data_IF_545975197267
#
_entry.id   IF_545975197267
#
_cell.length_a   1.000
_cell.length_b   1.000
_cell.length_c   1.000
_cell.angle_alpha   90.00
_cell.angle_beta   90.00
_cell.angle_gamma   90.00
#
_symmetry.space_group_name_H-M   'P 1'
#
loop_
_entity.id
_entity.type
_entity.pdbx_description
1 polymer ?
#
# COMPACT_ATOMS: atom_id res chain seq x y z
N UNK A 1 19.17 5.24 -23.91
CA UNK A 1 20.44 5.89 -23.49
C UNK A 1 20.41 7.04 -23.24
N UNK A 2 19.57 8.04 -22.36
CA UNK A 2 19.14 9.38 -21.90
C UNK A 2 20.60 10.24 -22.11
N UNK A 3 20.77 11.38 -22.69
CA UNK A 3 21.40 12.32 -22.83
C UNK A 3 21.45 12.91 -21.49
N UNK A 4 23.05 12.43 -20.64
CA UNK A 4 22.96 12.97 -19.63
C UNK A 4 23.98 14.46 -20.22
N UNK A 5 23.25 15.41 -19.12
CA UNK A 5 24.54 16.11 -18.65
C UNK A 5 25.15 15.59 -17.51
N UNK A 6 26.54 15.74 -17.47
CA UNK A 6 27.43 14.97 -16.43
C UNK A 6 26.50 14.63 -15.01
N UNK A 7 26.45 13.49 -15.04
CA UNK A 7 25.45 12.91 -13.34
C UNK A 7 23.91 13.41 -13.68
N UNK A 8 23.35 13.96 -14.42
CA UNK A 8 21.84 14.16 -14.00
C UNK A 8 21.05 13.14 -14.65
N UNK A 9 19.89 12.84 -13.69
CA UNK A 9 18.85 11.76 -14.16
C UNK A 9 17.64 12.07 -14.01
N UNK A 10 17.05 12.52 -15.29
CA UNK A 10 15.33 13.36 -15.34
C UNK A 10 14.22 11.81 -15.11
N UNK A 11 13.59 11.64 -14.23
CA UNK A 11 12.25 10.88 -14.40
C UNK A 11 10.91 11.94 -14.26
N UNK A 12 10.11 11.02 -15.02
CA UNK A 12 8.51 12.39 -15.02
C UNK A 12 7.29 11.00 -14.94
N UNK A 13 6.30 11.94 -14.00
CA UNK A 13 5.61 10.59 -14.24
C UNK A 13 3.94 10.88 -14.88
N UNK A 14 3.17 10.50 -15.56
CA UNK A 14 1.94 10.75 -15.96
C UNK A 14 1.10 10.10 -16.32
N UNK A 15 -0.44 10.36 -15.54
CA UNK A 15 -1.17 9.57 -16.29
C UNK A 15 -2.22 9.87 -17.42
N UNK A 16 -1.87 11.07 -17.88
CA UNK A 16 -2.25 11.03 -19.72
C UNK A 16 -0.76 11.41 -20.65
N UNK A 17 -0.79 10.64 -21.50
CA UNK A 17 0.28 10.63 -22.12
C UNK A 17 0.21 11.07 -23.36
N UNK A 18 -0.89 11.18 -23.68
CA UNK A 18 -1.19 11.80 -24.90
C UNK A 18 -1.70 13.14 -24.63
N UNK A 19 -1.82 14.07 -23.48
CA UNK A 19 -1.64 15.56 -23.47
C UNK A 19 -0.19 16.29 -23.45
N UNK A 20 0.94 15.27 -23.40
CA UNK A 20 2.53 15.90 -23.08
C UNK A 20 2.68 16.39 -24.84
N UNK A 21 3.55 17.73 -24.88
CA UNK A 21 3.96 17.99 -25.71
C UNK A 21 5.00 17.05 -26.70
N UNK A 22 4.84 17.02 -28.01
CA UNK A 22 5.47 15.67 -28.44
C UNK A 22 6.89 16.06 -28.52
N UNK A 23 7.37 17.54 -28.50
CA UNK A 23 8.58 18.30 -28.41
C UNK A 23 9.62 17.64 -27.10
N UNK A 24 8.77 17.27 -25.65
CA UNK A 24 9.54 16.44 -24.57
C UNK A 24 9.84 15.24 -24.99
N UNK A 25 8.99 14.48 -26.06
CA UNK A 25 9.35 12.93 -26.29
C UNK A 25 10.53 12.79 -27.40
N UNK A 26 11.30 13.74 -28.01
CA UNK A 26 11.58 13.47 -28.86
C UNK A 26 13.22 12.81 -28.25
N UNK A 27 13.62 12.41 -28.77
CA UNK A 27 14.88 11.60 -28.46
C UNK A 27 16.20 12.57 -28.04
N UNK A 28 16.60 12.82 -26.67
CA UNK A 28 17.87 13.13 -25.58
C UNK A 28 16.98 13.94 -24.65
N UNK A 29 15.31 13.57 -24.63
CA UNK A 29 14.50 14.28 -23.70
C UNK A 29 14.22 13.56 -22.65
N UNK A 30 12.78 13.35 -22.95
CA UNK A 30 11.73 12.10 -22.24
C UNK A 30 11.56 10.79 -23.30
N UNK A 31 13.03 10.48 -23.52
CA UNK A 31 13.14 9.48 -24.78
C UNK A 31 12.57 7.81 -24.23
N UNK A 32 12.67 7.66 -23.20
CA UNK A 32 12.90 6.19 -22.45
C UNK A 32 11.16 6.03 -21.75
N UNK A 33 9.94 5.67 -22.19
CA UNK A 33 8.52 5.50 -21.76
C UNK A 33 8.50 3.79 -21.09
N UNK A 34 8.39 3.81 -19.71
CA UNK A 34 8.11 3.17 -19.02
C UNK A 34 6.31 2.79 -18.58
N UNK A 35 5.55 2.55 -19.23
CA UNK A 35 4.34 1.67 -18.66
C UNK A 35 3.97 0.72 -17.26
N UNK A 36 2.95 1.73 -16.46
CA UNK A 36 2.82 1.18 -15.15
C UNK A 36 1.30 0.98 -15.51
N UNK A 37 1.23 -0.63 -15.59
CA UNK A 37 -0.08 -0.94 -15.38
C UNK A 37 -0.30 -1.11 -13.83
N UNK A 38 -1.99 -1.54 -14.06
CA UNK A 38 -2.52 -1.87 -12.74
C UNK A 38 -1.57 -3.48 -12.21
N UNK A 39 -2.04 -3.26 -10.58
CA UNK A 39 -0.98 -4.24 -10.38
C UNK A 39 -1.95 -5.94 -10.51
N UNK A 40 -1.26 -6.58 -11.28
CA UNK A 40 -1.62 -8.13 -10.93
C UNK A 40 -1.88 -8.79 -9.58
N UNK A 41 -2.25 -9.70 -10.06
CA UNK A 41 -2.51 -10.99 -8.73
C UNK A 41 -1.64 -10.81 -7.30
N UNK A 42 -0.11 -11.24 -8.06
CA UNK A 42 1.33 -11.40 -7.35
C UNK A 42 1.17 -9.52 -6.93
N UNK A 43 1.42 -8.65 -7.85
CA UNK A 43 1.14 -7.02 -7.46
C UNK A 43 1.09 -6.80 -6.27
N UNK A 44 -0.44 -7.44 -6.04
CA UNK A 44 -1.31 -6.68 -4.97
C UNK A 44 -0.84 -7.63 -3.76
N UNK A 45 -1.04 -8.87 -3.80
CA UNK A 45 -0.44 -9.61 -2.53
C UNK A 45 1.00 -9.08 -2.04
N UNK A 46 2.10 -8.49 -2.81
CA UNK A 46 3.29 -7.68 -2.31
C UNK A 46 2.96 -6.46 -1.93
N UNK A 47 1.79 -5.83 -2.33
CA UNK A 47 1.35 -4.19 -1.76
C UNK A 47 0.86 -4.80 -0.64
N UNK A 48 -0.37 -5.71 -0.62
CA UNK A 48 -0.87 -5.98 1.11
C UNK A 48 0.48 -6.15 2.25
N UNK A 49 1.64 -7.16 1.64
CA UNK A 49 2.34 -7.41 2.83
C UNK A 49 2.86 -6.30 3.11
N UNK A 50 3.32 -5.08 2.25
CA UNK A 50 4.59 -4.10 2.84
C UNK A 50 3.92 -3.27 3.33
N UNK A 51 1.99 -3.24 2.84
CA UNK A 51 1.33 -1.94 3.86
C UNK A 51 1.05 -2.50 5.40
N UNK A 52 1.25 -4.11 5.31
CA UNK A 52 0.64 -4.68 6.90
C UNK A 52 2.47 -5.10 7.36
N UNK A 53 3.37 -4.80 6.84
CA UNK A 53 4.50 -5.07 7.46
C UNK A 53 4.63 -4.93 8.99
N UNK A 54 4.12 -3.75 9.20
CA UNK A 54 4.23 -3.12 10.74
C UNK A 54 2.87 -3.51 11.24
N UNK A 55 1.97 -3.94 10.69
CA UNK A 55 0.47 -4.44 11.59
C UNK A 55 0.46 -5.14 12.34
N UNK A 56 -0.20 -5.59 13.66
CA UNK A 56 -0.46 -6.51 14.57
C UNK A 56 -1.41 -7.39 13.48
N UNK A 57 -1.35 -8.52 12.82
CA UNK A 57 -1.82 -9.56 12.43
C UNK A 57 -2.52 -10.35 13.03
N UNK A 58 -3.90 -10.69 12.71
CA UNK A 58 -4.30 -11.95 13.14
C UNK A 58 -4.08 -13.22 12.51
N UNK A 59 -3.93 -14.43 13.04
CA UNK A 59 -3.51 -15.83 12.04
C UNK A 59 -4.40 -15.96 11.30
N UNK A 60 -6.08 -15.23 11.12
CA UNK A 60 -6.43 -15.73 10.14
C UNK A 60 -6.54 -15.14 9.02
N UNK A 61 -5.79 -14.20 8.88
CA UNK A 61 -5.52 -12.97 7.75
C UNK A 61 -4.87 -13.93 6.72
N UNK A 62 -5.67 -14.01 5.62
CA UNK A 62 -5.31 -14.78 4.50
C UNK A 62 -5.44 -13.62 3.14
N UNK A 63 -3.87 -13.27 3.06
CA UNK A 63 -3.61 -12.76 2.23
C UNK A 63 -3.78 -13.00 0.19
N UNK A 64 -3.91 -14.04 0.26
CA UNK A 64 -4.12 -15.06 -1.14
C UNK A 64 -5.63 -14.30 -1.44
N UNK A 65 -6.76 -14.69 -0.61
CA UNK A 65 -8.33 -14.33 -0.52
C UNK A 65 -8.38 -12.83 -0.58
N UNK A 66 -7.78 -12.32 0.01
CA UNK A 66 -7.37 -10.98 -0.21
C UNK A 66 -7.06 -10.12 -1.69
N UNK A 67 -5.87 -10.52 -2.25
CA UNK A 67 -5.66 -10.25 -2.99
C UNK A 67 -6.27 -10.81 -4.73
N UNK A 68 -7.10 -11.63 -4.26
CA UNK A 68 -8.26 -12.17 -5.46
C UNK A 68 -9.50 -11.49 -5.24
N UNK A 69 -9.79 -11.09 -3.98
CA UNK A 69 -11.28 -10.53 -3.48
C UNK A 69 -10.69 -8.68 -3.86
N UNK A 70 -9.60 -8.18 -4.19
CA UNK A 70 -9.36 -6.53 -4.30
C UNK A 70 -9.18 -6.87 -6.49
N UNK A 71 -9.49 -7.90 -7.07
CA UNK A 71 -9.53 -6.95 -8.51
C UNK A 71 -9.75 -5.83 -9.07
N UNK A 72 -8.53 -5.30 -9.72
CA UNK A 72 -8.62 -3.80 -10.34
C UNK A 72 -8.29 -2.88 -9.41
N UNK A 73 -8.28 -3.44 -7.57
CA UNK A 73 -7.79 -2.17 -6.94
C UNK A 73 -5.76 -1.87 -7.53
N UNK A 74 -6.23 -0.58 -7.42
CA UNK A 74 -4.68 0.16 -7.56
C UNK A 74 -4.47 0.18 -6.46
N UNK A 75 -2.63 0.50 -6.34
CA UNK A 75 -1.68 0.55 -5.03
C UNK A 75 -1.95 1.51 -3.81
N UNK A 76 -2.81 2.10 -4.40
CA UNK A 76 -3.43 3.61 -3.32
C UNK A 76 -4.50 2.76 -2.82
N UNK A 77 -5.30 2.34 -3.16
CA UNK A 77 -7.03 1.30 -3.17
C UNK A 77 -6.45 0.60 -1.92
N UNK A 78 -5.54 -0.39 -1.93
CA UNK A 78 -4.49 -1.22 -1.16
C UNK A 78 -4.28 -1.00 0.30
N UNK A 79 -3.47 -0.01 -0.36
CA UNK A 79 -3.10 0.93 1.30
C UNK A 79 -4.38 1.52 2.33
N UNK A 80 -5.32 1.90 1.21
CA UNK A 80 -6.25 2.13 1.76
C UNK A 80 -7.43 1.40 2.76
N UNK A 81 -7.49 0.01 1.96
CA UNK A 81 -7.72 -0.73 2.56
C UNK A 81 -6.92 -1.45 3.77
N UNK A 82 -5.69 -1.19 3.93
CA UNK A 82 -4.80 -1.89 5.11
C UNK A 82 -5.42 -0.81 6.19
N UNK A 83 -5.33 0.72 6.10
CA UNK A 83 -5.23 1.15 6.42
C UNK A 83 -6.80 1.52 7.15
N UNK A 84 -7.88 1.20 6.68
CA UNK A 84 -9.30 1.26 7.50
C UNK A 84 -9.75 0.07 8.30
N UNK A 85 -8.75 -1.02 7.48
CA UNK A 85 -9.14 -2.22 8.62
C UNK A 85 -8.06 -1.71 10.04
N UNK A 86 -6.90 -1.21 10.05
CA UNK A 86 -6.64 -0.77 11.57
C UNK A 86 -6.85 0.33 12.27
N UNK A 87 -7.89 0.90 11.27
CA UNK A 87 -8.79 2.05 11.93
C UNK A 87 -10.04 1.43 12.89
N UNK A 88 -10.81 0.41 11.83
CA UNK A 88 -11.59 -0.63 12.59
C UNK A 88 -11.25 -1.40 13.57
N UNK A 89 -10.34 -1.82 13.65
CA UNK A 89 -9.75 -3.10 14.43
C UNK A 89 -9.16 -1.82 16.22
N UNK A 90 -8.83 -0.85 16.05
CA UNK A 90 -8.55 0.78 17.16
C UNK A 90 -9.93 0.51 17.81
N UNK A 91 -11.01 1.37 17.00
CA UNK A 91 -12.36 1.22 17.03
C UNK A 91 -13.33 0.36 18.12
N UNK A 92 -12.96 -0.99 17.56
CA UNK A 92 -13.91 -2.20 18.33
C UNK A 92 -13.05 -2.50 19.29
N UNK A 93 -11.53 -2.38 19.59
CA UNK A 93 -10.63 -2.46 21.13
C UNK A 93 -11.24 -1.65 21.86
N UNK A 94 -11.26 -0.26 21.71
CA UNK A 94 -11.70 0.97 22.21
C UNK A 94 -12.95 1.07 23.23
N UNK A 95 -14.18 0.36 22.31
CA UNK A 95 -15.22 -0.10 22.62
C UNK A 95 -15.05 -1.49 23.64
N UNK A 96 -14.63 -2.28 23.47
CA UNK A 96 -14.31 -3.81 23.99
C UNK A 96 -13.23 -3.40 25.68
N UNK A 97 -12.60 -2.94 25.68
CA UNK A 97 -11.66 -1.84 26.77
C UNK A 97 -12.97 -1.05 27.54
N UNK A 98 -14.15 -0.69 27.12
CA UNK A 98 -15.52 0.03 27.49
C UNK A 98 -15.90 -0.84 28.29
N UNK A 99 -16.52 -2.10 27.66
CA UNK A 99 -17.02 -3.21 27.84
C UNK A 99 -16.54 -4.17 29.03
N UNK A 100 -15.04 -3.98 29.28
CA UNK A 100 -14.63 -5.18 29.75
C UNK A 100 -13.94 -4.63 31.20
N UNK A 101 -14.43 -3.70 31.77
CA UNK A 101 -13.98 -2.76 33.12
C UNK A 101 -15.46 -3.03 33.96
N UNK A 102 -15.67 -4.44 33.88
CA UNK A 102 -16.43 -5.00 35.24
C UNK A 102 -16.19 -6.43 35.38
N UNK A 103 -15.20 -6.49 35.91
CA UNK A 103 -14.35 -7.49 36.52
C UNK A 103 -12.65 -6.91 37.17
N UNK A 104 -12.59 -6.82 38.71
CA UNK A 104 -11.63 -5.87 38.89
C UNK A 104 -10.07 -6.73 39.23
N UNK A 105 -9.67 -8.12 38.85
CA UNK A 105 -8.64 -8.30 39.44
C UNK A 105 -7.99 -9.69 38.50
N UNK A 106 -7.83 -9.57 37.30
CA UNK A 106 -7.06 -10.35 36.18
C UNK A 106 -6.02 -9.42 35.39
N UNK A 107 -5.98 -7.93 35.93
CA UNK A 107 -5.20 -7.20 35.04
C UNK A 107 -3.49 -7.27 35.53
N UNK A 108 -3.66 -8.15 36.02
CA UNK A 108 -1.64 -8.17 36.56
C UNK A 108 -0.89 -8.93 35.68
N UNK A 109 -0.85 -9.54 34.67
CA UNK A 109 0.40 -10.52 34.35
C UNK A 109 0.28 -9.97 32.60
N UNK A 110 1.02 -9.27 32.09
CA UNK A 110 1.57 -8.90 31.04
C UNK A 110 3.15 -8.30 30.77
N UNK A 111 3.99 -9.07 31.02
CA UNK A 111 5.52 -8.67 31.14
C UNK A 111 5.48 -8.73 29.22
N UNK A 112 5.97 -7.84 28.40
CA UNK A 112 6.40 -7.83 27.13
C UNK A 112 7.76 -7.78 27.62
N UNK A 113 8.29 -9.12 27.38
CA UNK A 113 9.99 -9.11 26.76
C UNK A 113 9.99 -9.47 25.28
#
# INVERSE_FOLDING_TARGET
RTVAADGVVVVAATNRPGTLDAALLRPGRLDTAIHIPAPDHSARLAILHVHTRRMPLAADVDFEALADATEHFTGAELEGLCREAALAALRTRSSADKFGAQNPEEAAEWDPK
#
